data_IF_186089514475
#
_entry.id   IF_186089514475
#
_cell.length_a   1.000
_cell.length_b   1.000
_cell.length_c   1.000
_cell.angle_alpha   90.00
_cell.angle_beta   90.00
_cell.angle_gamma   90.00
#
_symmetry.space_group_name_H-M   'P 1'
#
loop_
_entity.id
_entity.type
_entity.pdbx_description
1 polymer ?
#
# COMPACT_ATOMS: atom_id res chain seq x y z
N UNK A 1 18.65 7.82 -8.34
CA UNK A 1 18.80 7.35 -7.55
C UNK A 1 19.22 7.95 -6.46
N UNK A 2 18.82 7.71 -5.20
CA UNK A 2 19.22 8.66 -3.35
C UNK A 2 20.48 8.29 -3.31
N UNK A 3 21.51 9.19 -3.14
CA UNK A 3 23.14 9.07 -2.49
C UNK A 3 23.04 8.07 -1.74
N UNK A 4 22.31 7.70 -0.88
CA UNK A 4 22.43 7.17 0.70
C UNK A 4 21.77 5.41 0.92
N UNK A 5 20.86 5.37 -0.48
CA UNK A 5 20.41 3.79 -0.19
C UNK A 5 20.37 2.92 -1.97
N UNK A 6 20.18 1.90 -1.83
CA UNK A 6 20.01 1.33 -3.11
C UNK A 6 18.28 0.31 -3.04
N UNK A 7 18.04 0.70 -3.98
CA UNK A 7 16.27 0.70 -4.31
C UNK A 7 16.57 -1.46 -4.48
N UNK A 8 15.92 -2.24 -3.48
CA UNK A 8 15.66 -3.47 -3.76
C UNK A 8 14.12 -4.16 -4.31
N UNK A 9 13.20 -3.90 -3.94
CA UNK A 9 11.87 -3.91 -5.05
C UNK A 9 11.18 -2.97 -4.95
N UNK A 10 9.90 -2.84 -6.16
CA UNK A 10 9.08 -2.36 -6.20
C UNK A 10 7.98 -2.77 -5.76
N UNK A 11 6.51 -2.34 -4.88
CA UNK A 11 5.47 -2.67 -5.09
C UNK A 11 4.22 -1.85 -4.98
N UNK A 12 2.84 -2.09 -5.17
CA UNK A 12 2.16 -1.37 -5.23
C UNK A 12 1.28 -1.45 -3.72
N UNK A 13 0.67 -0.42 -3.53
CA UNK A 13 -0.03 0.20 -2.27
C UNK A 13 -1.43 0.00 -3.16
N UNK A 14 -2.21 -1.18 -3.05
CA UNK A 14 -3.40 -1.21 -3.73
C UNK A 14 -4.63 -1.67 -2.96
N UNK A 15 -5.90 -1.42 -3.09
CA UNK A 15 -7.69 -1.98 -2.53
C UNK A 15 -7.37 -3.40 -3.10
N UNK A 16 -7.55 -4.10 -2.12
CA UNK A 16 -8.47 -5.38 -2.04
C UNK A 16 -9.75 -5.52 -1.66
N UNK A 17 -10.80 -6.24 -2.02
CA UNK A 17 -11.99 -6.98 -1.51
C UNK A 17 -11.91 -8.32 -1.70
N UNK A 18 -12.99 -9.10 -0.44
CA UNK A 18 -13.78 -10.01 -1.08
C UNK A 18 -14.78 -10.31 -2.36
N UNK A 19 -14.68 -10.69 -3.65
CA UNK A 19 -16.10 -10.09 -4.63
C UNK A 19 -17.61 -11.42 -3.75
N UNK A 20 -17.06 -12.32 -3.12
CA UNK A 20 -18.15 -12.81 -2.36
C UNK A 20 -19.24 -11.69 -1.41
N UNK A 21 -18.06 -10.76 -0.50
CA UNK A 21 -18.60 -9.89 -0.12
C UNK A 21 -19.13 -8.65 -0.13
N UNK A 22 -18.83 -7.99 -1.37
CA UNK A 22 -19.42 -6.94 -2.81
C UNK A 22 -20.15 -7.19 -3.68
N UNK A 23 -21.16 -6.72 -3.33
CA UNK A 23 -22.98 -6.88 -4.87
C UNK A 23 -21.61 -6.04 -6.04
N UNK A 24 -20.65 -5.30 -5.85
CA UNK A 24 -20.41 -4.50 -6.96
C UNK A 24 -18.72 -4.48 -6.77
N UNK A 25 -17.97 -4.58 -7.78
CA UNK A 25 -16.76 -4.66 -7.51
C UNK A 25 -16.43 -3.15 -7.66
N UNK A 26 -15.20 -2.49 -6.42
CA UNK A 26 -14.66 -1.45 -6.85
C UNK A 26 -13.84 -1.67 -8.06
N UNK A 27 -13.27 -0.05 -8.48
CA UNK A 27 -12.85 0.42 -9.89
C UNK A 27 -11.62 0.85 -9.52
N UNK A 28 -11.43 1.85 -8.52
CA UNK A 28 -10.11 1.94 -7.95
C UNK A 28 -10.08 2.37 -6.47
N UNK A 29 -8.58 2.51 -5.82
CA UNK A 29 -8.93 2.49 -4.94
C UNK A 29 -9.49 3.77 -3.82
N UNK A 30 -9.93 4.63 -4.89
CA UNK A 30 -10.83 5.90 -4.34
C UNK A 30 -12.21 5.07 -3.95
N UNK A 31 -12.80 4.05 -4.20
CA UNK A 31 -13.47 3.53 -3.84
C UNK A 31 -13.94 3.47 -2.12
N UNK A 32 -12.83 3.42 -1.47
CA UNK A 32 -12.96 2.79 -0.45
C UNK A 32 -13.01 4.22 0.23
N UNK A 33 -13.84 5.39 0.06
CA UNK A 33 -14.46 6.61 0.28
C UNK A 33 -15.68 6.64 0.18
N UNK A 34 -16.04 5.93 -0.79
CA UNK A 34 -17.81 5.59 -0.94
C UNK A 34 -18.44 4.46 -0.27
N UNK A 35 -18.68 4.87 1.10
CA UNK A 35 -19.47 4.12 2.03
C UNK A 35 -20.56 4.02 1.70
N UNK A 36 -21.61 4.94 1.07
CA UNK A 36 -22.71 4.32 0.47
C UNK A 36 -22.41 3.47 -0.53
N UNK A 37 -22.00 3.33 -1.54
CA UNK A 37 -21.82 2.26 -2.58
C UNK A 37 -21.21 1.06 -1.90
N UNK A 38 -20.36 1.38 -1.48
CA UNK A 38 -19.89 -0.30 -0.80
C UNK A 38 -19.94 0.24 0.74
N UNK A 39 -21.00 -0.28 1.41
CA UNK A 39 -21.58 -0.46 3.12
C UNK A 39 -20.62 -1.62 3.61
N UNK A 40 -20.13 -1.12 4.46
CA UNK A 40 -19.29 -1.98 5.72
C UNK A 40 -18.02 -1.43 5.99
N UNK A 41 -17.09 -2.13 6.89
CA UNK A 41 -16.08 -1.73 7.30
C UNK A 41 -14.78 -1.51 6.23
N UNK A 42 -13.48 -0.93 6.81
CA UNK A 42 -12.77 -0.77 5.83
C UNK A 42 -11.47 -0.70 6.46
N UNK A 43 -10.07 -1.40 5.97
CA UNK A 43 -8.69 -1.18 6.13
C UNK A 43 -7.87 -0.35 5.83
N UNK A 44 -7.17 0.14 6.17
CA UNK A 44 -6.54 1.50 5.82
C UNK A 44 -5.06 1.49 7.03
N UNK A 45 -3.75 1.28 6.14
CA UNK A 45 -2.62 1.49 6.86
C UNK A 45 -2.79 2.58 8.17
N UNK A 46 -2.07 2.59 9.10
CA UNK A 46 -1.84 3.52 10.30
C UNK A 46 -1.13 4.47 10.17
N UNK A 47 -0.80 4.56 8.70
CA UNK A 47 0.79 5.42 8.84
C UNK A 47 -0.19 6.98 7.23
N UNK A 48 0.35 8.00 7.45
CA UNK A 48 -0.07 9.42 6.75
C UNK A 48 0.16 8.80 5.50
N UNK A 49 0.98 8.62 4.63
CA UNK A 49 1.23 8.58 3.24
C UNK A 49 0.66 7.74 2.85
N UNK A 50 0.26 7.61 1.64
CA UNK A 50 -0.85 7.18 0.78
C UNK A 50 -2.30 7.79 0.97
N UNK A 51 -2.74 7.41 2.20
CA UNK A 51 -3.99 7.78 2.60
C UNK A 51 -4.30 9.20 2.63
N UNK A 52 -3.01 10.46 2.81
CA UNK A 52 -3.87 11.73 2.51
C UNK A 52 -3.56 11.84 1.07
N UNK A 53 -2.37 11.33 0.55
CA UNK A 53 -2.70 11.41 -1.41
C UNK A 53 -4.09 10.41 -1.92
N UNK A 54 -4.79 9.29 -1.57
CA UNK A 54 -6.13 9.10 -1.82
C UNK A 54 -6.77 9.88 -1.11
N UNK A 55 -6.95 10.23 -0.14
CA UNK A 55 -7.77 11.44 0.17
C UNK A 55 -7.78 12.35 -0.01
N UNK A 56 -7.27 13.33 -0.41
CA UNK A 56 -7.11 13.99 -1.72
C UNK A 56 -7.84 13.91 -3.42
N UNK A 57 -7.31 12.57 -3.90
CA UNK A 57 -7.87 12.68 -5.20
C UNK A 57 -9.12 12.21 -4.79
N UNK A 58 -9.58 11.51 -3.57
CA UNK A 58 -10.74 11.11 -3.52
C UNK A 58 -12.02 12.41 -3.39
N UNK A 59 -11.42 13.21 -2.92
CA UNK A 59 -11.80 14.88 -3.15
C UNK A 59 -11.43 15.36 -4.07
N UNK A 60 -11.16 14.62 -5.24
CA UNK A 60 -11.44 15.38 -6.91
C UNK A 60 -9.85 16.38 -7.10
N UNK A 61 -9.11 16.41 -6.29
CA UNK A 61 -7.42 16.61 -6.65
C UNK A 61 -7.13 15.34 -7.78
N UNK A 62 -6.27 16.51 -8.41
CA UNK A 62 -5.94 15.88 -9.99
C UNK A 62 -4.73 14.79 -9.20
N UNK A 63 -4.60 14.16 -9.20
CA UNK A 63 -3.25 13.03 -8.78
C UNK A 63 -2.05 13.92 -9.34
N UNK A 64 -1.66 14.45 -10.11
CA UNK A 64 -0.60 15.58 -10.77
C UNK A 64 -0.03 16.69 -9.77
N UNK A 65 -1.42 17.01 -9.11
CA UNK A 65 -1.50 18.49 -8.35
C UNK A 65 -1.76 17.93 -6.82
N UNK A 66 -1.34 16.52 -6.61
CA UNK A 66 -1.76 15.89 -4.74
C UNK A 66 -0.35 16.73 -4.00
N UNK A 67 0.32 16.67 -4.47
CA UNK A 67 1.96 16.86 -3.64
C UNK A 67 1.88 18.31 -3.71
N UNK A 68 1.79 19.08 -4.93
CA UNK A 68 1.23 20.97 -4.87
C UNK A 68 0.59 21.13 -3.41
N UNK A 69 -0.40 20.57 -3.13
CA UNK A 69 -1.69 20.52 -2.44
C UNK A 69 -1.55 20.22 -1.13
N UNK A 70 -0.49 19.16 -0.84
CA UNK A 70 -0.26 18.63 0.21
C UNK A 70 1.23 19.46 0.86
N UNK A 71 2.12 20.00 0.19
CA UNK A 71 3.41 21.10 0.87
C UNK A 71 2.05 22.56 1.30
N UNK A 72 0.98 22.57 1.34
CA UNK A 72 0.60 23.69 2.71
C UNK A 72 -0.39 22.67 3.58
N UNK A 73 -0.50 23.65 4.62
CA UNK A 73 -1.37 23.35 5.87
C UNK A 73 -2.80 22.99 5.42
N UNK A 74 -3.55 23.71 4.12
CA UNK A 74 -4.58 24.02 4.16
C UNK A 74 -4.66 22.69 3.40
N UNK A 75 -4.15 22.21 2.60
CA UNK A 75 -4.37 20.89 1.87
C UNK A 75 -4.06 19.55 2.74
N UNK A 76 -2.94 19.54 3.62
CA UNK A 76 -3.19 18.24 4.73
C UNK A 76 -4.37 18.55 5.52
N UNK A 77 -5.06 19.79 5.73
CA UNK A 77 -6.22 20.00 6.58
C UNK A 77 -7.47 19.15 5.68
N UNK A 78 -7.38 19.49 4.01
CA UNK A 78 -8.38 19.10 3.29
C UNK A 78 -8.53 17.69 3.43
N UNK A 79 -7.31 17.00 3.45
CA UNK A 79 -6.92 15.23 3.54
C UNK A 79 -7.42 14.61 4.52
N UNK A 80 -7.10 15.56 5.82
CA UNK A 80 -7.78 15.13 6.78
C UNK A 80 -9.33 15.23 7.27
N UNK A 81 -9.97 16.00 6.17
CA UNK A 81 -11.44 16.50 6.37
C UNK A 81 -11.74 15.42 5.33
N UNK A 82 -11.31 14.87 4.70
CA UNK A 82 -12.00 13.58 3.53
C UNK A 82 -11.75 12.65 4.51
N UNK A 83 -10.57 11.93 5.15
CA UNK A 83 -10.58 10.26 6.10
C UNK A 83 -11.22 10.69 7.03
N UNK A 84 -11.72 12.19 7.66
CA UNK A 84 -12.97 12.61 8.76
C UNK A 84 -14.15 11.30 7.91
N UNK A 85 -14.61 11.70 6.97
CA UNK A 85 -15.85 11.23 6.37
C UNK A 85 -16.02 9.73 6.18
N UNK A 86 -15.13 8.99 6.71
CA UNK A 86 -15.03 7.63 6.85
C UNK A 86 -14.46 7.10 8.13
N UNK A 87 -14.38 7.97 9.05
CA UNK A 87 -13.28 7.39 10.31
C UNK A 87 -13.37 6.69 11.28
N UNK A 88 -15.01 6.83 11.13
CA UNK A 88 -15.94 5.71 12.14
C UNK A 88 -15.76 4.33 11.66
N UNK A 89 -15.22 4.04 10.33
CA UNK A 89 -15.70 3.06 9.90
C UNK A 89 -14.03 2.41 9.35
N UNK A 90 -13.26 2.50 9.48
CA UNK A 90 -11.76 2.24 9.50
C UNK A 90 -11.53 1.56 10.44
N UNK A 91 -10.65 0.46 10.08
CA UNK A 91 -9.82 -0.15 10.77
C UNK A 91 -7.54 -0.22 10.90
N UNK A 92 -7.67 0.61 11.48
CA UNK A 92 -6.52 0.88 11.38
C UNK A 92 -5.35 -0.67 11.46
N UNK A 93 -4.32 -1.12 10.41
CA UNK A 93 -3.72 -2.12 10.27
C UNK A 93 -2.39 -1.44 10.54
N UNK A 94 -1.39 -2.28 11.13
CA UNK A 94 -0.18 -1.57 11.10
C UNK A 94 1.08 -2.84 10.83
N UNK A 95 0.41 -3.68 10.47
CA UNK A 95 1.42 -4.91 10.10
C UNK A 95 0.98 -5.59 8.69
N UNK A 96 1.64 -5.96 7.66
CA UNK A 96 0.94 -6.39 5.97
C UNK A 96 0.50 -7.84 6.22
N UNK A 97 0.83 -8.26 7.29
CA UNK A 97 -0.16 -9.98 7.83
C UNK A 97 -1.84 -9.46 7.67
N UNK A 98 -2.19 -8.34 8.48
CA UNK A 98 -3.60 -8.03 8.86
C UNK A 98 -4.13 -7.64 7.66
N UNK A 99 -4.56 -6.85 6.45
CA UNK A 99 -5.45 -6.96 5.61
C UNK A 99 -5.58 -8.09 5.16
N UNK A 100 -5.03 -9.49 4.65
CA UNK A 100 -5.73 -10.43 4.05
C UNK A 100 -6.59 -10.85 5.22
N UNK A 101 -5.92 -10.73 6.28
CA UNK A 101 -6.58 -11.65 7.76
C UNK A 101 -7.79 -10.97 8.12
N UNK A 102 -8.50 -9.52 8.19
CA UNK A 102 -9.19 -8.66 8.21
C UNK A 102 -10.33 -9.07 6.80
N UNK A 103 -9.89 -9.24 5.70
CA UNK A 103 -10.87 -9.80 4.73
C UNK A 103 -11.26 -11.15 5.30
N UNK A 104 -10.21 -12.28 5.12
CA UNK A 104 -10.95 -13.45 5.60
C UNK A 104 -12.15 -13.61 6.67
N UNK A 105 -11.40 -12.80 7.70
CA UNK A 105 -12.63 -12.55 9.11
C UNK A 105 -13.41 -12.05 8.52
N UNK A 106 -14.53 -11.43 7.29
CA UNK A 106 -15.05 -10.49 6.93
C UNK A 106 -15.35 -9.41 8.05
N UNK A 107 -14.37 -8.94 9.07
CA UNK A 107 -14.05 -7.65 9.56
C UNK A 107 -14.26 -6.62 9.01
N UNK A 108 -13.27 -6.42 7.19
CA UNK A 108 -13.30 -5.43 6.88
C UNK A 108 -14.39 -6.17 5.32
N UNK A 109 -14.74 -4.95 4.38
CA UNK A 109 -15.34 -5.77 2.91
C UNK A 109 -14.16 -5.39 2.11
N UNK A 110 -13.52 -4.28 2.38
CA UNK A 110 -12.13 -4.12 1.44
C UNK A 110 -10.72 -3.26 2.75
N UNK A 111 -9.70 -3.04 2.21
CA UNK A 111 -8.65 -2.66 2.89
C UNK A 111 -7.47 -2.40 1.29
N UNK A 112 -6.88 -1.42 2.01
CA UNK A 112 -5.50 -1.07 1.14
C UNK A 112 -5.00 -1.81 2.10
N UNK A 113 -3.65 -1.98 0.65
CA UNK A 113 -2.60 -3.34 1.77
C UNK A 113 -1.44 -3.15 0.24
N UNK A 114 -0.27 -3.99 0.98
CA UNK A 114 0.57 -4.01 -0.60
C UNK A 114 0.30 -5.17 -0.87
N UNK A 115 0.51 -5.31 -2.43
CA UNK A 115 -0.50 -6.31 -3.58
C UNK A 115 0.35 -7.79 -3.39
N UNK A 116 1.94 -7.05 -2.96
CA UNK A 116 2.31 -8.84 -2.61
C UNK A 116 1.63 -9.62 -1.19
N UNK A 117 1.16 -8.77 -0.21
CA UNK A 117 0.34 -9.82 0.86
C UNK A 117 -0.97 -10.00 0.49
N UNK A 118 -1.74 -9.49 -0.68
CA UNK A 118 -2.90 -10.21 -1.26
C UNK A 118 -2.48 -10.74 -1.61
N UNK A 119 -1.65 -10.83 -2.75
CA UNK A 119 -1.52 -11.75 -4.08
C UNK A 119 -0.81 -13.64 -3.36
N UNK A 120 0.15 -13.06 -2.19
CA UNK A 120 0.12 -14.61 -1.41
C UNK A 120 -0.93 -15.20 -0.37
N UNK A 121 -2.26 -14.72 -0.02
CA UNK A 121 -3.24 -15.02 0.06
C UNK A 121 -3.74 -15.95 -0.68
N UNK A 122 -4.08 -15.29 -2.34
CA UNK A 122 -4.38 -15.62 -3.31
C UNK A 122 -3.98 -16.91 -4.06
N UNK A 123 -2.46 -16.85 -4.30
CA UNK A 123 -1.89 -18.27 -4.86
C UNK A 123 -1.60 -19.25 -3.36
N UNK A 124 -1.29 -19.00 -2.26
CA UNK A 124 -0.96 -20.28 -1.38
C UNK A 124 -2.18 -20.73 -0.69
N UNK A 125 -2.87 -19.46 -0.34
CA UNK A 125 -4.26 -20.29 0.82
C UNK A 125 -5.55 -19.96 -0.14
N UNK A 126 -5.46 -20.51 -1.53
CA UNK A 126 -6.75 -19.82 -2.27
C UNK A 126 -7.94 -19.20 -1.56
N UNK A 127 -7.30 -18.07 -1.25
CA UNK A 127 -8.40 -16.90 -1.21
C UNK A 127 -9.45 -16.55 -1.78
N UNK A 128 -10.26 -15.86 -1.97
CA UNK A 128 -10.77 -15.61 -3.40
C UNK A 128 -11.03 -13.66 -3.46
N UNK A 129 -9.80 -13.56 -3.14
CA UNK A 129 -10.02 -11.96 -3.29
C UNK A 129 -9.37 -11.57 -4.72
N UNK A 130 -9.45 -9.95 -4.90
CA UNK A 130 -9.22 -9.42 -6.11
C UNK A 130 -8.64 -8.08 -5.22
N UNK A 131 -7.34 -7.62 -6.76
CA UNK A 131 -6.76 -6.86 -6.31
C UNK A 131 -7.15 -5.57 -7.37
N UNK A 132 -7.35 -3.86 -6.69
CA UNK A 132 -7.45 -2.91 -7.88
C UNK A 132 -6.60 -2.45 -7.88
N UNK A 133 -6.03 -2.42 -9.00
CA UNK A 133 -4.99 -1.48 -9.32
C UNK A 133 -4.72 0.13 -9.80
N UNK A 134 -6.09 0.60 -9.77
CA UNK A 134 -6.79 1.86 -10.68
C UNK A 134 -5.91 2.47 -9.43
N UNK A 135 -5.53 3.82 -9.51
CA UNK A 135 -5.19 4.59 -8.16
C UNK A 135 -3.86 4.06 -7.08
N UNK A 136 -3.43 3.05 -7.37
CA UNK A 136 -2.79 2.22 -7.24
C UNK A 136 -1.44 2.87 -6.69
N UNK A 137 -0.63 3.21 -5.35
CA UNK A 137 0.47 4.47 -5.26
C UNK A 137 1.46 3.32 -5.17
N UNK A 138 2.67 3.59 -6.25
CA UNK A 138 3.98 2.44 -6.02
C UNK A 138 4.76 3.45 -5.48
N UNK A 139 5.62 2.09 -4.68
CA UNK A 139 6.73 2.06 -3.53
C UNK A 139 8.34 1.30 -3.75
N UNK A 140 8.86 2.11 -3.36
CA UNK A 140 10.42 0.78 -3.77
C UNK A 140 10.78 1.28 -1.80
N UNK A 141 10.72 -0.01 -1.99
CA UNK A 141 12.15 -0.41 -0.64
C UNK A 141 13.61 -0.13 -0.94
N UNK A 142 13.96 0.34 0.05
CA UNK A 142 15.82 0.67 -0.42
C UNK A 142 16.16 0.24 0.80
N UNK A 143 17.60 -0.50 0.76
CA UNK A 143 18.86 -0.84 1.68
C UNK A 143 19.92 0.58 1.66
N UNK A 144 19.88 0.64 3.27
CA UNK A 144 20.89 1.98 3.35
C UNK A 144 21.77 1.57 4.57
N UNK A 145 23.06 1.41 4.60
CA UNK A 145 23.36 1.06 5.55
C UNK A 145 23.79 2.37 7.01
N UNK A 146 23.52 2.11 7.68
CA UNK A 146 23.60 3.45 8.98
C UNK A 146 24.82 3.82 9.60
N UNK A 147 24.77 5.14 9.18
CA UNK A 147 26.17 5.41 9.82
C UNK A 147 26.94 5.48 11.12
N UNK A 148 28.08 4.23 11.30
CA UNK A 148 28.81 4.05 12.16
C UNK A 148 28.00 2.28 12.38
N UNK A 149 27.89 1.92 11.48
CA UNK A 149 27.94 0.49 11.24
C UNK A 149 28.99 -0.66 11.10
N UNK A 150 28.97 -1.35 12.27
CA UNK A 150 29.99 -2.15 12.67
C UNK A 150 31.28 -2.93 11.40
N UNK A 151 30.16 -3.12 10.58
CA UNK A 151 30.68 -3.79 9.30
C UNK A 151 30.59 -3.19 7.54
N UNK A 152 31.16 -1.97 7.41
CA UNK A 152 30.50 -0.90 6.08
C UNK A 152 30.78 -2.05 5.05
N UNK A 153 32.13 -2.23 4.97
CA UNK A 153 33.03 -3.09 3.98
C UNK A 153 32.23 -4.41 3.63
N UNK A 154 31.44 -5.09 4.83
CA UNK A 154 30.52 -6.19 4.78
C UNK A 154 29.27 -6.00 4.13
N UNK A 155 28.84 -5.28 4.56
CA UNK A 155 27.54 -4.26 4.28
C UNK A 155 27.60 -4.15 2.64
N UNK A 156 28.51 -3.18 2.19
CA UNK A 156 28.54 -2.59 0.67
C UNK A 156 28.74 -4.27 -0.47
N UNK A 157 29.78 -5.38 0.01
CA UNK A 157 29.73 -6.43 -0.31
C UNK A 157 28.50 -7.35 -0.74
N UNK A 158 27.56 -7.33 0.40
CA UNK A 158 26.04 -7.83 0.22
C UNK A 158 25.27 -7.20 -0.40
N UNK A 159 25.35 -5.33 -0.42
CA UNK A 159 24.24 -4.53 -1.49
C UNK A 159 25.04 -5.33 -2.82
N UNK A 160 26.10 -5.01 -3.09
CA UNK A 160 26.97 -5.69 -4.63
C UNK A 160 26.62 -6.81 -4.62
N UNK A 161 26.29 -7.71 -4.16
CA UNK A 161 25.45 -9.26 -4.21
C UNK A 161 24.31 -9.14 -4.33
N UNK A 162 23.07 -8.47 -3.60
CA UNK A 162 22.21 -8.63 -3.58
C UNK A 162 21.34 -8.04 -5.21
N UNK A 163 22.32 -6.88 -5.85
CA UNK A 163 21.84 -5.86 -6.26
C UNK A 163 22.20 -6.68 -8.16
N UNK A 164 23.08 -7.90 -8.28
CA UNK A 164 23.04 -8.35 -9.07
C UNK A 164 21.69 -9.10 -9.92
N UNK A 165 21.55 -8.89 -10.89
CA UNK A 165 20.49 -9.07 -11.96
C UNK A 165 19.98 -10.77 -11.67
N UNK A 166 20.77 -11.54 -11.60
CA UNK A 166 20.25 -13.33 -11.67
C UNK A 166 20.04 -13.52 -10.29
N UNK A 167 20.21 -12.40 -8.87
CA UNK A 167 20.09 -12.68 -7.73
C UNK A 167 18.86 -11.61 -7.10
N UNK A 168 18.63 -10.67 -7.70
CA UNK A 168 18.05 -9.86 -7.73
C UNK A 168 16.18 -10.35 -8.54
N UNK A 169 16.68 -10.92 -9.47
CA UNK A 169 15.21 -11.58 -10.15
C UNK A 169 14.96 -12.54 -9.37
N UNK A 170 15.30 -13.21 -8.79
CA UNK A 170 14.70 -14.52 -7.59
C UNK A 170 13.49 -13.70 -6.94
N UNK A 171 13.72 -12.85 -6.30
CA UNK A 171 13.10 -12.05 -5.32
C UNK A 171 11.46 -12.25 -6.21
N UNK A 172 10.99 -12.03 -7.12
CA UNK A 172 9.10 -12.33 -7.29
C UNK A 172 9.05 -13.69 -7.07
N UNK A 173 9.74 -14.72 -6.91
CA UNK A 173 9.69 -16.03 -7.08
C UNK A 173 8.96 -16.56 -5.40
N UNK A 174 9.49 -15.32 -4.55
CA UNK A 174 9.12 -15.26 -3.02
C UNK A 174 7.89 -14.58 -2.81
N UNK A 175 7.80 -14.00 -3.12
CA UNK A 175 7.04 -12.55 -2.92
C UNK A 175 6.55 -11.65 -4.62
N UNK A 176 5.22 -11.05 -4.67
CA UNK A 176 5.41 -10.81 -6.04
C UNK A 176 5.76 -9.33 -5.67
N UNK A 177 6.67 -8.93 -5.44
CA UNK A 177 7.30 -7.41 -6.04
C UNK A 177 8.31 -7.50 -7.04
N UNK A 178 9.08 -6.88 -7.58
CA UNK A 178 9.89 -6.80 -8.70
C UNK A 178 9.71 -4.65 -8.76
#
# INVERSE_FOLDING_TARGET
ALDCGVGLDAYGDVLAYDPNVLKQAPTSVLDIFDTTKFPGKRAMRKFPAQNLEWALMADGVAAADVYAVLATPEGVNRAFKKLDTIKQDIVWWDAGAQPPQLLASKEVVMTTAWNGRIQNAIDKDGAPFKIVWNNQILEYDMIAIPKGAKNPDLAYKYLAYISQPEINAKLPSYITYG
#
